data_IF_422243415166
#
_entry.id   IF_422243415166
#
_cell.length_a   1.000
_cell.length_b   1.000
_cell.length_c   1.000
_cell.angle_alpha   90.00
_cell.angle_beta   90.00
_cell.angle_gamma   90.00
#
_symmetry.space_group_name_H-M   'P 1'
#
loop_
_entity.id
_entity.type
_entity.pdbx_description
1 polymer ?
#
# COMPACT_ATOMS: atom_id res chain seq x y z
N UNK A 1 -17.20 37.04 35.48
CA UNK A 1 -18.38 37.66 34.34
C UNK A 1 -18.68 36.67 33.53
N UNK A 2 -19.57 36.20 32.46
CA UNK A 2 -20.15 35.45 31.93
C UNK A 2 -19.71 35.75 30.61
N UNK A 3 -19.74 34.89 29.18
CA UNK A 3 -20.10 34.67 28.54
C UNK A 3 -19.46 33.38 27.55
N UNK A 4 -20.28 32.36 27.63
CA UNK A 4 -21.55 31.77 26.64
C UNK A 4 -20.86 30.96 25.69
N UNK A 5 -21.50 29.75 25.14
CA UNK A 5 -21.06 28.71 24.61
C UNK A 5 -20.81 29.57 22.84
N UNK A 6 -19.98 28.65 22.27
CA UNK A 6 -20.56 28.38 21.01
C UNK A 6 -19.67 27.05 20.50
N UNK A 7 -20.72 25.86 20.58
CA UNK A 7 -20.80 24.28 19.78
C UNK A 7 -20.46 24.62 18.33
N UNK A 8 -19.32 24.03 18.18
CA UNK A 8 -19.83 23.27 16.19
C UNK A 8 -19.07 21.96 16.22
N UNK A 9 -20.04 21.14 16.52
CA UNK A 9 -19.91 19.65 16.32
C UNK A 9 -20.81 19.76 14.98
N UNK A 10 -19.69 19.28 14.52
CA UNK A 10 -19.37 18.74 12.77
C UNK A 10 -19.75 17.17 12.39
N UNK A 11 -20.91 17.00 12.27
CA UNK A 11 -22.04 16.22 12.06
C UNK A 11 -21.07 15.41 10.72
N UNK A 12 -20.51 14.18 10.59
CA UNK A 12 -20.31 13.42 10.07
C UNK A 12 -21.06 12.88 9.37
N UNK A 13 -21.90 12.97 8.32
CA UNK A 13 -22.69 11.94 7.99
C UNK A 13 -22.66 10.74 7.73
N UNK A 14 -23.23 9.47 8.23
CA UNK A 14 -23.77 7.93 8.22
C UNK A 14 -24.04 7.93 6.76
N UNK A 15 -23.83 7.49 6.24
CA UNK A 15 -24.69 7.62 4.29
C UNK A 15 -24.24 5.78 4.75
N UNK A 16 -25.50 4.87 4.87
CA UNK A 16 -25.44 3.39 4.66
C UNK A 16 -26.70 2.90 5.91
N UNK A 17 -27.91 3.91 5.45
CA UNK A 17 -28.70 2.57 6.40
C UNK A 17 -29.80 1.97 5.35
N UNK A 18 -29.21 0.78 5.03
CA UNK A 18 -29.92 -0.36 4.43
C UNK A 18 -31.10 -0.87 5.30
N UNK A 19 -32.49 -0.06 5.35
CA UNK A 19 -33.41 -0.89 6.40
C UNK A 19 -33.88 -1.92 5.58
N UNK A 20 -33.90 -2.58 6.44
CA UNK A 20 -34.95 -4.52 6.32
C UNK A 20 -35.62 -4.47 7.31
N UNK A 21 -36.83 -4.44 7.37
CA UNK A 21 -38.37 -4.81 7.95
C UNK A 21 -38.00 -6.24 7.44
N UNK A 22 -38.31 -7.54 8.19
CA UNK A 22 -38.99 -8.57 8.21
C UNK A 22 -39.56 -9.11 6.79
N UNK A 23 -38.39 -10.39 6.45
CA UNK A 23 -38.84 -11.22 6.15
C UNK A 23 -38.63 -12.52 6.80
N UNK A 24 -39.71 -12.93 7.46
CA UNK A 24 -40.25 -14.26 8.10
C UNK A 24 -39.59 -15.56 7.37
N UNK A 25 -39.03 -16.36 7.83
CA UNK A 25 -39.03 -18.17 7.11
C UNK A 25 -38.39 -18.20 6.18
N UNK A 26 -36.90 -17.90 5.98
CA UNK A 26 -36.14 -19.36 5.36
C UNK A 26 -35.25 -20.19 6.32
N UNK A 27 -35.30 -20.93 5.98
CA UNK A 27 -34.52 -22.09 7.00
C UNK A 27 -32.85 -22.40 6.12
N UNK A 28 -32.49 -20.94 6.60
CA UNK A 28 -30.56 -21.72 6.02
C UNK A 28 -30.21 -22.60 6.67
N UNK A 29 -30.79 -23.75 5.34
CA UNK A 29 -29.76 -25.32 5.55
C UNK A 29 -28.10 -24.88 5.05
N UNK A 30 -27.60 -24.87 6.52
CA UNK A 30 -26.08 -24.34 6.26
C UNK A 30 -25.94 -25.76 5.59
N UNK A 31 -25.51 -25.58 3.88
CA UNK A 31 -25.18 -26.57 3.07
C UNK A 31 -23.63 -26.02 3.74
N UNK A 32 -22.70 -26.54 4.82
CA UNK A 32 -21.54 -26.26 4.87
C UNK A 32 -20.92 -27.35 3.98
N UNK A 33 -20.93 -27.04 2.15
CA UNK A 33 -20.04 -27.35 1.74
C UNK A 33 -18.99 -27.61 2.20
N UNK A 34 -18.25 -28.79 2.50
CA UNK A 34 -16.63 -29.14 2.70
C UNK A 34 -15.92 -27.44 1.81
N UNK A 35 -15.37 -26.83 2.23
CA UNK A 35 -14.13 -25.63 1.67
C UNK A 35 -13.44 -27.05 1.06
N UNK A 36 -13.82 -27.29 -0.53
CA UNK A 36 -12.52 -28.50 -1.15
C UNK A 36 -11.15 -27.56 -0.84
N UNK A 37 -10.66 -28.28 0.21
CA UNK A 37 -9.19 -27.61 0.70
C UNK A 37 -8.24 -27.57 -0.59
N UNK A 38 -8.47 -28.14 -1.43
CA UNK A 38 -7.78 -28.49 -2.87
C UNK A 38 -7.71 -27.01 -3.22
N UNK A 39 -8.61 -26.06 -3.65
CA UNK A 39 -8.90 -24.98 -3.97
C UNK A 39 -7.91 -24.09 -2.83
N UNK A 40 -8.00 -24.10 -1.82
CA UNK A 40 -6.90 -23.03 -0.45
C UNK A 40 -5.89 -23.52 -0.66
N UNK A 41 -5.11 -24.51 -1.68
CA UNK A 41 -4.10 -24.66 -1.50
C UNK A 41 -3.11 -24.94 -2.90
N UNK A 42 -4.05 -24.04 -3.94
CA UNK A 42 -3.28 -23.47 -5.08
C UNK A 42 -3.03 -21.55 -5.06
N UNK A 43 -3.26 -21.14 -4.17
CA UNK A 43 -2.92 -19.60 -3.88
C UNK A 43 -1.75 -19.76 -2.94
N UNK A 44 -0.92 -20.55 -3.33
CA UNK A 44 0.60 -19.88 -3.34
C UNK A 44 0.65 -18.46 -3.62
N UNK A 45 0.07 -17.79 -3.05
CA UNK A 45 0.84 -15.83 -3.03
C UNK A 45 2.22 -16.23 -4.30
N UNK A 46 1.39 -15.91 -5.48
CA UNK A 46 2.71 -16.39 -6.23
C UNK A 46 3.54 -15.14 -5.75
N UNK A 47 5.01 -15.28 -5.49
CA UNK A 47 5.78 -14.26 -4.92
C UNK A 47 6.27 -13.92 -6.32
N UNK A 48 5.70 -13.17 -6.56
CA UNK A 48 6.04 -12.40 -8.07
C UNK A 48 7.97 -11.98 -7.87
N UNK A 49 8.55 -12.51 -8.64
CA UNK A 49 10.23 -12.13 -8.68
C UNK A 49 10.21 -11.11 -8.41
N UNK A 50 10.75 -10.31 -7.80
CA UNK A 50 11.14 -8.99 -7.26
C UNK A 50 12.68 -8.93 -8.63
N UNK A 51 12.86 -7.72 -9.21
CA UNK A 51 14.19 -7.42 -9.83
C UNK A 51 14.83 -6.13 -9.28
N UNK A 52 15.78 -6.51 -9.90
CA UNK A 52 16.67 -5.06 -9.49
C UNK A 52 16.29 -3.69 -9.82
N UNK A 53 16.07 -2.69 -9.19
CA UNK A 53 15.54 -1.24 -9.46
C UNK A 53 16.19 -0.48 -10.63
N UNK A 54 17.51 -0.34 -10.49
CA UNK A 54 18.51 -0.10 -11.35
C UNK A 54 19.96 -0.68 -10.90
N UNK A 55 20.89 -0.50 -12.12
CA UNK A 55 22.18 -1.13 -11.95
C UNK A 55 23.35 -0.39 -10.99
N UNK A 56 24.46 -0.55 -10.82
CA UNK A 56 24.94 0.18 -9.61
C UNK A 56 25.61 -1.01 -9.16
N UNK A 57 26.23 -0.78 -7.84
CA UNK A 57 26.92 -1.41 -6.64
C UNK A 57 26.28 -0.72 -5.24
N UNK A 58 26.27 -1.45 -4.05
CA UNK A 58 25.35 -1.19 -3.13
C UNK A 58 26.45 -0.41 -2.64
N UNK A 59 26.32 0.75 -1.95
CA UNK A 59 27.01 1.62 -1.58
C UNK A 59 26.47 1.73 0.09
N UNK A 60 25.65 1.08 0.48
CA UNK A 60 24.91 0.95 1.87
C UNK A 60 23.98 -0.14 1.88
N UNK A 61 24.05 -1.04 2.96
CA UNK A 61 23.38 -2.28 3.26
C UNK A 61 22.31 -1.53 3.89
N UNK A 62 21.11 -2.70 4.25
CA UNK A 62 20.40 -2.42 5.22
C UNK A 62 20.92 -2.53 6.58
N UNK A 63 20.64 -1.85 7.93
CA UNK A 63 21.00 -1.58 9.16
C UNK A 63 19.58 -0.93 9.90
N UNK A 64 19.22 -0.60 11.39
CA UNK A 64 18.71 -0.50 11.82
C UNK A 64 18.38 0.47 11.79
N UNK A 65 18.98 1.57 11.32
CA UNK A 65 19.12 3.60 11.18
C UNK A 65 18.95 3.39 9.96
N UNK A 66 18.67 2.90 9.03
CA UNK A 66 18.68 2.42 7.30
C UNK A 66 17.91 1.76 6.69
N UNK A 67 16.48 1.84 6.72
CA UNK A 67 15.49 0.65 6.24
C UNK A 67 15.84 0.25 4.99
N UNK A 68 16.63 0.90 4.33
CA UNK A 68 16.64 0.35 2.82
C UNK A 68 18.04 0.00 2.60
N UNK A 69 18.02 0.01 0.80
CA UNK A 69 19.67 -0.69 0.17
C UNK A 69 19.57 0.68 -0.66
N UNK A 70 20.86 1.52 -0.28
CA UNK A 70 21.27 2.19 -1.74
C UNK A 70 22.63 1.66 -2.65
N UNK A 71 21.90 1.93 -3.95
CA UNK A 71 22.49 1.71 -4.92
C UNK A 71 22.99 3.09 -5.70
N UNK A 72 24.63 2.91 -5.30
CA UNK A 72 25.35 3.62 -6.37
C UNK A 72 25.31 3.85 -7.76
N UNK A 73 24.95 4.84 -8.34
CA UNK A 73 25.12 4.57 -9.68
C UNK A 73 25.17 6.41 -10.12
N UNK A 74 25.33 6.67 -11.58
CA UNK A 74 25.85 8.16 -11.98
C UNK A 74 24.32 8.52 -11.78
N UNK A 75 24.23 9.78 -11.76
CA UNK A 75 22.95 11.16 -11.81
C UNK A 75 22.04 10.64 -12.82
N UNK A 76 21.05 10.57 -12.66
CA UNK A 76 19.91 10.03 -14.21
C UNK A 76 19.91 8.66 -14.54
N UNK A 77 20.70 7.81 -13.85
CA UNK A 77 20.21 6.45 -13.59
C UNK A 77 19.27 5.68 -14.02
N UNK A 78 18.60 5.10 -15.04
CA UNK A 78 17.19 4.53 -14.94
C UNK A 78 17.01 3.75 -13.26
N UNK A 79 15.30 4.24 -13.00
CA UNK A 79 15.29 3.40 -11.79
C UNK A 79 13.99 2.73 -12.10
N UNK A 80 13.92 1.64 -12.11
CA UNK A 80 12.38 0.59 -12.93
C UNK A 80 11.61 0.47 -11.20
N UNK A 81 10.21 -0.06 -11.32
CA UNK A 81 10.14 -0.83 -10.64
C UNK A 81 9.65 -2.13 -10.26
N UNK A 82 10.62 -2.64 -9.01
CA UNK A 82 10.91 -3.67 -8.46
C UNK A 82 9.62 -5.02 -8.71
N UNK A 83 8.89 -4.35 -8.36
CA UNK A 83 7.56 -5.18 -9.02
C UNK A 83 6.22 -4.80 -9.60
N UNK A 84 5.28 -5.44 -10.40
CA UNK A 84 4.09 -4.45 -10.72
C UNK A 84 3.76 -4.00 -9.36
N UNK A 85 3.03 -3.09 -9.56
CA UNK A 85 1.68 -1.99 -8.55
C UNK A 85 1.64 -0.95 -8.84
N UNK A 86 0.76 -0.57 -7.89
CA UNK A 86 -0.20 1.11 -8.16
C UNK A 86 1.07 1.90 -7.35
N UNK A 87 0.94 3.72 -8.50
CA UNK A 87 1.42 4.16 -7.48
C UNK A 87 0.69 5.29 -6.99
N UNK A 88 0.97 5.10 -5.29
CA UNK A 88 0.46 5.46 -4.15
C UNK A 88 0.83 6.85 -3.87
N UNK A 89 2.25 7.59 -4.11
CA UNK A 89 2.73 8.48 -4.10
C UNK A 89 3.82 8.64 -5.56
N UNK A 90 4.05 10.32 -5.83
CA UNK A 90 4.88 11.16 -6.43
C UNK A 90 5.27 12.14 -6.42
N UNK A 91 6.29 12.67 -5.36
CA UNK A 91 6.12 14.17 -5.33
C UNK A 91 7.25 14.01 -4.32
N UNK A 92 8.10 15.25 -3.19
CA UNK A 92 9.12 15.43 -2.61
C UNK A 92 8.16 14.93 -1.31
N UNK A 93 9.14 14.36 -0.38
CA UNK A 93 9.23 14.11 0.74
C UNK A 93 10.30 14.81 1.93
N UNK A 94 9.68 15.61 3.14
CA UNK A 94 11.04 15.96 3.85
C UNK A 94 11.68 15.76 4.99
N UNK A 95 11.38 14.07 4.76
CA UNK A 95 11.99 12.32 5.73
C UNK A 95 13.51 12.70 5.41
N UNK A 96 13.84 13.19 4.25
CA UNK A 96 15.31 12.85 3.68
C UNK A 96 15.50 12.49 2.55
N UNK A 97 13.97 11.56 2.32
CA UNK A 97 14.42 11.06 0.93
C UNK A 97 14.22 11.65 -0.55
N UNK A 98 13.60 12.99 -0.53
CA UNK A 98 13.47 14.33 -1.12
C UNK A 98 12.34 13.50 -2.69
N UNK A 99 12.63 13.82 -3.83
CA UNK A 99 11.73 12.58 -4.92
C UNK A 99 12.07 11.67 -4.44
N UNK A 100 10.78 11.31 -4.58
CA UNK A 100 9.81 9.68 -3.92
C UNK A 100 8.85 9.04 -5.00
N UNK A 101 8.91 7.94 -5.14
CA UNK A 101 7.83 7.49 -5.70
C UNK A 101 7.85 6.00 -4.70
N UNK A 102 6.29 5.85 -4.49
CA UNK A 102 5.80 4.68 -3.64
C UNK A 102 4.91 4.16 -4.37
N UNK A 103 5.52 2.64 -4.26
CA UNK A 103 4.24 1.89 -5.06
C UNK A 103 3.92 0.84 -4.03
N UNK A 104 2.54 0.31 -4.19
CA UNK A 104 1.65 -0.61 -3.60
C UNK A 104 1.64 -2.00 -4.56
N UNK A 105 2.02 -3.09 -4.15
CA UNK A 105 1.81 -3.98 -4.98
C UNK A 105 0.84 -4.99 -4.72
N UNK A 106 0.48 -6.00 -5.40
CA UNK A 106 -0.36 -7.09 -5.32
C UNK A 106 -1.15 -7.80 -3.82
N UNK A 107 0.43 -8.39 -3.55
CA UNK A 107 0.58 -9.08 -2.42
C UNK A 107 0.37 -8.22 -1.05
N UNK A 108 0.34 -6.10 -1.00
CA UNK A 108 -0.03 -5.31 0.08
C UNK A 108 1.82 -5.04 0.29
N UNK A 109 2.85 -5.43 -0.19
CA UNK A 109 3.79 -4.92 0.16
C UNK A 109 3.69 -3.77 -0.57
N UNK A 110 5.02 -2.84 -0.36
CA UNK A 110 5.34 -1.39 -1.17
C UNK A 110 7.21 -1.49 -1.25
N UNK A 111 7.27 -0.74 -2.56
CA UNK A 111 8.39 -0.50 -2.61
C UNK A 111 8.61 1.13 -2.64
N UNK A 112 9.40 1.58 -2.14
CA UNK A 112 9.67 3.14 -2.11
C UNK A 112 11.41 3.71 -2.70
N UNK A 113 11.14 4.15 -3.55
CA UNK A 113 12.49 4.97 -4.43
C UNK A 113 12.73 6.04 -3.82
N UNK A 114 13.87 6.37 -3.31
CA UNK A 114 13.98 8.04 -2.71
C UNK A 114 15.03 8.39 -3.79
N UNK A 115 15.88 9.54 -3.39
CA UNK A 115 16.83 10.31 -3.91
C UNK A 115 16.65 10.74 -5.49
N UNK A 116 15.57 10.35 -6.18
CA UNK A 116 15.59 10.67 -7.47
C UNK A 116 16.02 12.19 -8.17
N UNK A 117 16.34 11.68 -8.95
CA UNK A 117 16.87 12.87 -9.78
C UNK A 117 15.45 13.91 -10.78
N UNK A 118 14.64 13.20 -11.52
CA UNK A 118 13.73 13.34 -11.58
C UNK A 118 12.52 12.19 -11.65
N UNK A 119 11.09 12.45 -11.65
CA UNK A 119 10.11 11.68 -11.07
C UNK A 119 9.32 11.88 -12.64
N UNK A 120 8.75 10.21 -13.13
CA UNK A 120 8.61 10.04 -14.35
C UNK A 120 7.07 9.77 -14.19
N UNK A 121 6.11 9.72 -13.39
CA UNK A 121 5.16 9.24 -13.10
C UNK A 121 4.35 9.68 -12.18
#
# INVERSE_FOLDING_TARGET
MKKIFSSRLLIFSVIGLISWGGVLGRRFSALTEPVNHQMALSSRVKVASLIWPTQGWISQGYKPNHEGIDIAGPIGSPIIATQAGEVIFSGWEDSGLGNVVKLKHIDGSFSIYGHNSHLLV
#
